data_IF_347491912870
#
_entry.id   IF_347491912870
#
_cell.length_a   1.000
_cell.length_b   1.000
_cell.length_c   1.000
_cell.angle_alpha   90.00
_cell.angle_beta   90.00
_cell.angle_gamma   90.00
#
_symmetry.space_group_name_H-M   'P 1'
#
loop_
_entity.id
_entity.type
_entity.pdbx_description
1 polymer ?
#
# COMPACT_ATOMS: atom_id res chain seq x y z
N UNK A 1 -24.68 11.46 -1.06
CA UNK A 1 -24.29 10.31 0.25
C UNK A 1 -24.14 8.68 -0.70
N UNK A 2 -25.52 8.49 -1.38
CA UNK A 2 -24.74 7.06 -2.03
C UNK A 2 -24.00 6.38 -2.71
N UNK A 3 -23.59 7.71 -3.63
CA UNK A 3 -22.79 7.73 -4.71
C UNK A 3 -21.28 7.64 -4.18
N UNK A 4 -21.07 8.32 -2.56
CA UNK A 4 -19.97 8.69 -2.39
C UNK A 4 -19.81 6.61 -1.67
N UNK A 5 -20.68 6.53 -0.97
CA UNK A 5 -20.72 4.96 -0.32
C UNK A 5 -20.22 3.89 -1.96
N UNK A 6 -20.73 4.15 -2.48
CA UNK A 6 -20.44 2.96 -3.55
C UNK A 6 -18.85 3.69 -4.54
N UNK A 7 -18.31 4.17 -4.30
CA UNK A 7 -17.40 4.80 -4.73
C UNK A 7 -16.16 4.10 -3.25
N UNK A 8 -16.71 4.28 -2.38
CA UNK A 8 -15.73 3.82 -1.60
C UNK A 8 -15.36 2.05 -1.52
N UNK A 9 -16.83 1.31 -1.90
CA UNK A 9 -17.00 0.17 -2.08
C UNK A 9 -16.17 -0.14 -3.14
N UNK A 10 -16.31 0.33 -4.26
CA UNK A 10 -15.84 -0.17 -5.50
C UNK A 10 -14.07 0.07 -5.74
N UNK A 11 -13.74 1.41 -4.46
CA UNK A 11 -12.44 1.13 -4.89
C UNK A 11 -11.85 -0.06 -3.80
N UNK A 12 -12.65 -0.15 -2.28
CA UNK A 12 -12.18 -1.18 -1.50
C UNK A 12 -12.23 -2.73 -2.06
N UNK A 13 -13.42 -3.08 -2.94
CA UNK A 13 -13.01 -4.39 -3.71
C UNK A 13 -12.39 -4.53 -4.64
N UNK A 14 -11.97 -3.74 -5.06
CA UNK A 14 -10.11 -3.62 -6.25
C UNK A 14 -9.36 -3.70 -5.38
N UNK A 15 -9.16 -2.91 -4.27
CA UNK A 15 -7.74 -2.86 -3.01
C UNK A 15 -7.72 -4.34 -2.61
N UNK A 16 -8.86 -4.52 -2.02
CA UNK A 16 -8.94 -5.76 -0.91
C UNK A 16 -9.02 -7.13 -1.86
N UNK A 17 -9.64 -7.09 -3.45
CA UNK A 17 -9.95 -8.32 -3.89
C UNK A 17 -9.69 -8.19 -5.11
N UNK A 18 -9.79 -8.09 -5.73
CA UNK A 18 -8.79 -7.98 -7.28
C UNK A 18 -8.01 -8.07 -7.65
N UNK A 19 -7.04 -7.06 -7.24
CA UNK A 19 -5.45 -6.54 -6.93
C UNK A 19 -4.61 -7.94 -6.64
N UNK A 20 -5.19 -8.33 -4.74
CA UNK A 20 -4.47 -8.94 -4.11
C UNK A 20 -4.55 -10.93 -5.40
N UNK A 21 -6.09 -11.17 -5.71
CA UNK A 21 -6.50 -12.19 -6.06
C UNK A 21 -5.47 -12.37 -7.44
N UNK A 22 -5.46 -11.29 -8.29
CA UNK A 22 -4.60 -11.03 -9.53
C UNK A 22 -3.37 -10.98 -9.59
N UNK A 23 -2.53 -10.72 -8.57
CA UNK A 23 -1.35 -11.08 -7.87
C UNK A 23 -1.04 -12.46 -7.73
N UNK A 24 -1.62 -12.74 -6.54
CA UNK A 24 -1.25 -14.22 -6.39
C UNK A 24 -1.88 -15.26 -8.06
N UNK A 25 -3.13 -15.02 -8.56
CA UNK A 25 -2.97 -15.81 -9.73
C UNK A 25 -1.74 -16.21 -10.69
N UNK A 26 -1.23 -14.92 -10.78
CA UNK A 26 0.03 -14.90 -11.60
C UNK A 26 0.94 -15.38 -10.57
N UNK A 27 1.47 -15.30 -9.57
CA UNK A 27 2.44 -15.96 -9.03
C UNK A 27 2.53 -17.15 -8.74
N UNK A 28 1.47 -17.68 -8.51
CA UNK A 28 1.25 -19.39 -8.75
C UNK A 28 2.03 -20.06 -9.27
N UNK A 29 2.43 -19.64 -10.24
CA UNK A 29 3.59 -20.45 -11.51
C UNK A 29 4.77 -20.09 -11.44
N UNK A 30 5.45 -19.20 -10.41
CA UNK A 30 6.87 -19.50 -9.96
C UNK A 30 7.42 -19.85 -8.90
N UNK A 31 8.26 -20.28 -9.14
CA UNK A 31 9.01 -20.83 -7.92
C UNK A 31 10.21 -19.77 -6.78
N UNK A 32 9.90 -19.69 -5.66
CA UNK A 32 10.37 -18.25 -4.85
C UNK A 32 11.16 -18.89 -4.50
N UNK A 33 12.30 -18.64 -4.99
CA UNK A 33 13.89 -18.18 -3.98
C UNK A 33 14.20 -16.82 -3.40
N UNK A 34 13.84 -16.67 -2.12
CA UNK A 34 14.41 -15.08 -1.52
C UNK A 34 15.32 -15.37 -1.35
N UNK A 35 16.79 -16.37 -1.39
CA UNK A 35 18.20 -15.95 -1.49
C UNK A 35 18.48 -15.45 -2.81
N UNK A 36 17.22 -15.43 -3.71
CA UNK A 36 18.03 -15.15 -5.57
C UNK A 36 17.26 -13.73 -5.77
N UNK A 37 15.67 -13.74 -5.12
CA UNK A 37 15.09 -12.61 -5.41
C UNK A 37 14.84 -11.64 -4.59
N UNK A 38 14.87 -10.49 -4.78
CA UNK A 38 14.57 -9.50 -3.63
C UNK A 38 13.17 -8.58 -3.73
N UNK A 39 12.16 -8.10 -3.13
CA UNK A 39 11.90 -7.09 -2.94
C UNK A 39 10.57 -6.65 -4.20
N UNK A 40 10.95 -6.25 -5.02
CA UNK A 40 10.14 -6.01 -6.26
C UNK A 40 10.07 -7.04 -7.58
N UNK A 41 10.22 -8.06 -7.07
CA UNK A 41 9.98 -9.28 -7.63
C UNK A 41 9.16 -9.76 -8.55
N UNK A 42 7.84 -8.53 -8.62
CA UNK A 42 6.92 -8.44 -9.36
C UNK A 42 6.99 -6.88 -11.12
N UNK A 43 8.76 -6.94 -10.92
CA UNK A 43 9.30 -5.84 -11.99
C UNK A 43 10.03 -6.60 -12.58
N UNK A 44 10.59 -7.39 -12.38
CA UNK A 44 11.72 -8.33 -13.09
C UNK A 44 11.64 -8.50 -14.64
N UNK A 45 12.71 -7.73 -15.18
CA UNK A 45 12.33 -8.06 -16.62
C UNK A 45 12.66 -9.19 -16.75
N UNK A 46 14.12 -9.74 -16.37
CA UNK A 46 14.56 -10.66 -16.69
C UNK A 46 13.28 -12.32 -16.26
N UNK A 47 12.55 -12.07 -15.64
CA UNK A 47 11.76 -12.89 -14.96
C UNK A 47 10.97 -13.12 -15.99
N UNK A 48 10.19 -11.52 -15.93
CA UNK A 48 8.54 -11.42 -16.72
C UNK A 48 8.78 -10.81 -17.96
N UNK A 49 9.37 -10.27 -18.41
CA UNK A 49 9.41 -8.81 -19.89
C UNK A 49 8.99 -8.22 -19.64
N UNK A 50 9.68 -7.37 -20.43
CA UNK A 50 9.49 -5.89 -20.60
C UNK A 50 7.58 -5.45 -20.67
N UNK A 51 6.80 -6.03 -21.07
CA UNK A 51 5.63 -5.79 -20.70
C UNK A 51 4.93 -6.19 -19.31
N UNK A 52 5.31 -6.68 -18.28
CA UNK A 52 5.02 -7.24 -17.12
C UNK A 52 5.82 -5.50 -16.55
N UNK A 53 6.71 -5.42 -16.89
CA UNK A 53 7.24 -4.05 -16.03
C UNK A 53 6.32 -3.10 -16.18
N UNK A 54 5.64 -2.83 -17.26
CA UNK A 54 5.26 -1.58 -17.98
C UNK A 54 3.96 -1.87 -17.26
N UNK A 55 3.41 -2.79 -17.16
CA UNK A 55 2.33 -3.38 -16.67
C UNK A 55 2.28 -2.99 -15.25
N UNK A 56 3.17 -3.23 -14.11
CA UNK A 56 3.10 -3.37 -13.15
C UNK A 56 3.59 -1.80 -12.14
N UNK A 57 4.27 -0.89 -13.50
CA UNK A 57 3.70 0.53 -13.07
C UNK A 57 2.69 1.12 -13.51
N UNK A 58 1.98 1.02 -14.15
CA UNK A 58 0.68 1.48 -14.57
C UNK A 58 -0.04 0.73 -13.74
N UNK A 59 -0.09 -0.10 -12.77
CA UNK A 59 -0.92 -0.76 -11.65
C UNK A 59 -0.45 0.07 -10.50
N UNK A 60 0.42 -0.03 -10.29
CA UNK A 60 1.19 1.09 -9.04
C UNK A 60 0.83 2.48 -9.21
N UNK A 61 0.82 3.27 -10.32
CA UNK A 61 0.21 4.04 -10.52
C UNK A 61 -1.21 4.59 -10.21
N UNK A 62 -2.11 3.56 -10.59
CA UNK A 62 -3.53 3.10 -10.35
C UNK A 62 -3.58 3.25 -8.83
N UNK A 63 -2.68 2.40 -8.43
CA UNK A 63 -3.06 2.02 -7.04
C UNK A 63 -2.80 3.30 -6.28
N UNK A 64 -2.25 4.48 -6.39
CA UNK A 64 -1.81 5.97 -5.94
C UNK A 64 -2.86 6.52 -6.33
N UNK A 65 -3.70 6.52 -7.09
CA UNK A 65 -4.62 7.22 -7.82
C UNK A 65 -6.18 6.89 -6.62
N UNK A 66 -6.25 5.63 -6.85
CA UNK A 66 -7.52 4.47 -5.99
C UNK A 66 -7.33 5.03 -4.37
N UNK A 67 -5.93 5.03 -4.14
CA UNK A 67 -5.43 5.40 -2.25
C UNK A 67 -6.03 6.71 -2.26
N UNK A 68 -5.84 8.01 -3.09
CA UNK A 68 -6.15 9.19 -2.99
C UNK A 68 -7.56 9.05 -2.92
N UNK A 69 -8.21 8.41 -4.25
CA UNK A 69 -9.45 8.87 -3.97
C UNK A 69 -10.31 8.01 -2.77
N UNK A 70 -10.01 6.92 -2.22
CA UNK A 70 -10.66 6.20 -1.38
C UNK A 70 -10.29 7.03 0.14
N UNK A 71 -9.23 7.81 0.38
CA UNK A 71 -9.23 8.85 1.19
C UNK A 71 -9.58 10.20 1.27
N UNK A 72 -10.02 10.44 0.13
CA UNK A 72 -10.43 11.93 -0.54
C UNK A 72 -12.26 11.44 -0.20
N UNK A 73 -12.69 10.48 -0.64
CA UNK A 73 -13.94 10.00 -0.79
C UNK A 73 -14.87 9.94 0.98
N UNK A 74 -13.97 9.15 1.83
CA UNK A 74 -13.38 9.07 3.55
C UNK A 74 -14.24 10.68 3.78
N UNK A 75 -12.89 11.33 3.47
CA UNK A 75 -12.77 12.82 4.01
C UNK A 75 -14.38 13.06 3.73
N UNK A 76 -14.95 12.78 2.44
CA UNK A 76 -16.12 13.94 2.62
C UNK A 76 -17.47 13.17 3.22
N UNK A 77 -17.12 11.99 3.43
CA UNK A 77 -17.84 10.76 4.29
C UNK A 77 -18.74 11.38 5.76
N UNK A 78 -16.96 11.16 6.42
CA UNK A 78 -16.85 11.46 7.51
C UNK A 78 -16.86 13.08 7.80
N UNK A 79 -16.90 13.94 6.86
CA UNK A 79 -16.95 15.43 7.05
C UNK A 79 -15.31 15.94 7.47
N UNK A 80 -14.31 14.97 7.13
CA UNK A 80 -13.28 15.56 7.87
C UNK A 80 -12.17 16.53 6.95
N UNK A 81 -12.91 17.14 6.06
CA UNK A 81 -12.31 18.24 5.26
C UNK A 81 -11.83 19.32 5.82
N UNK A 82 -12.04 19.73 7.15
CA UNK A 82 -11.27 20.57 7.89
C UNK A 82 -10.14 20.56 8.59
N UNK A 83 -9.80 18.89 8.58
CA UNK A 83 -8.57 18.57 9.16
C UNK A 83 -7.56 18.64 8.87
N UNK A 84 -7.08 19.89 8.10
CA UNK A 84 -5.54 20.29 7.32
C UNK A 84 -4.71 18.93 7.42
N UNK A 85 -4.32 18.77 8.82
CA UNK A 85 -3.14 17.57 9.01
C UNK A 85 -3.15 16.24 8.26
N UNK A 86 -4.67 15.89 8.31
CA UNK A 86 -5.29 14.98 7.63
C UNK A 86 -5.13 14.80 6.05
N UNK A 87 -6.05 16.10 5.38
CA UNK A 87 -5.63 16.78 3.86
C UNK A 87 -4.60 16.29 3.35
N UNK A 88 -3.20 17.61 4.22
CA UNK A 88 -2.00 17.25 3.54
C UNK A 88 -1.58 15.84 3.31
N UNK A 89 -1.59 14.42 4.92
CA UNK A 89 -1.39 13.05 4.66
C UNK A 89 -2.06 12.58 3.42
N UNK A 90 -3.52 12.96 2.76
CA UNK A 90 -3.94 12.31 1.70
C UNK A 90 -2.29 12.53 0.50
N UNK A 91 -2.73 13.97 0.22
CA UNK A 91 -1.30 14.39 -0.75
C UNK A 91 -0.19 13.81 -0.50
N UNK A 92 0.55 13.92 0.34
CA UNK A 92 1.89 13.44 0.66
C UNK A 92 1.99 12.08 0.57
N UNK A 93 0.52 11.11 1.14
CA UNK A 93 0.79 10.04 0.18
C UNK A 93 0.34 9.03 -0.66
N UNK A 94 -0.10 10.08 -1.36
CA UNK A 94 -0.65 9.90 -2.93
C UNK A 94 0.83 10.33 -3.78
N UNK A 95 1.58 11.67 -3.41
CA UNK A 95 3.20 12.05 -3.62
C UNK A 95 3.65 10.75 -3.61
N UNK A 96 4.12 9.69 -2.66
CA UNK A 96 5.15 9.03 -2.28
C UNK A 96 4.65 7.79 -3.42
N UNK A 97 3.73 7.05 -2.88
CA UNK A 97 3.01 5.74 -4.11
C UNK A 97 2.93 6.45 -5.00
N UNK A 98 2.66 7.61 -5.78
CA UNK A 98 2.99 8.22 -7.44
C UNK A 98 4.71 7.85 -7.55
N UNK A 99 5.35 8.87 -6.71
CA UNK A 99 7.23 8.73 -6.87
C UNK A 99 7.31 7.07 -6.54
N UNK A 100 7.08 6.25 -6.36
CA UNK A 100 7.15 4.65 -6.43
C UNK A 100 7.39 4.22 -7.11
N UNK A 101 5.81 4.15 -7.85
CA UNK A 101 5.58 3.96 -9.10
C UNK A 101 6.90 4.06 -9.98
N UNK A 102 7.27 5.02 -10.18
CA UNK A 102 8.25 6.02 -10.91
C UNK A 102 9.67 5.73 -10.96
N UNK A 103 10.19 5.52 -9.62
CA UNK A 103 11.61 4.67 -9.01
C UNK A 103 11.91 3.55 -10.33
N UNK A 104 12.60 3.34 -10.98
CA UNK A 104 12.88 2.13 -11.55
C UNK A 104 13.55 1.03 -10.42
N UNK A 105 12.50 0.07 -10.43
CA UNK A 105 12.51 -0.83 -9.33
C UNK A 105 14.14 -2.16 -9.69
N UNK A 106 14.92 -1.74 -9.25
CA UNK A 106 16.19 -2.74 -9.88
C UNK A 106 16.59 -4.19 -8.80
N UNK A 107 17.39 -5.04 -9.18
CA UNK A 107 16.81 -6.46 -8.88
C UNK A 107 18.14 -7.00 -8.65
N UNK A 108 19.03 -6.27 -9.27
CA UNK A 108 20.60 -6.77 -9.16
C UNK A 108 21.26 -6.76 -7.61
N UNK A 109 21.36 -8.42 -7.06
CA UNK A 109 21.82 -8.32 -5.83
C UNK A 109 23.14 -6.88 -5.47
N UNK A 110 23.82 -6.32 -4.03
CA UNK A 110 24.25 -5.27 -3.96
C UNK A 110 25.43 -6.09 -4.43
N UNK A 111 26.45 -5.42 -4.92
CA UNK A 111 27.74 -5.35 -5.94
C UNK A 111 28.32 -3.97 -6.19
N UNK A 112 29.64 -4.42 -5.64
CA UNK A 112 31.02 -3.39 -5.71
C UNK A 112 31.19 -2.88 -6.77
N UNK A 113 30.97 -3.89 -8.06
CA UNK A 113 30.77 -3.60 -9.50
C UNK A 113 30.17 -2.89 -10.03
N UNK A 114 28.85 -2.66 -9.73
CA UNK A 114 27.53 -1.87 -10.15
C UNK A 114 27.33 -1.01 -8.86
N UNK A 115 27.92 0.36 -8.99
CA UNK A 115 27.48 1.49 -7.98
C UNK A 115 26.09 1.86 -8.55
N UNK A 116 25.84 2.07 -9.53
CA UNK A 116 24.74 2.20 -9.94
C UNK A 116 23.47 1.95 -9.94
N UNK A 117 23.44 0.34 -10.12
CA UNK A 117 22.16 -0.22 -9.51
C UNK A 117 22.14 -0.62 -7.83
N UNK A 118 23.07 -0.41 -7.16
CA UNK A 118 23.26 -0.82 -5.88
C UNK A 118 22.67 0.22 -5.15
N UNK A 119 23.33 1.59 -5.33
CA UNK A 119 22.39 2.93 -5.33
C UNK A 119 20.81 2.83 -5.29
N UNK A 120 20.67 2.61 -7.06
CA UNK A 120 19.09 2.47 -7.10
C UNK A 120 18.41 1.82 -6.45
N UNK A 121 18.79 0.45 -5.77
CA UNK A 121 17.94 -0.23 -5.02
C UNK A 121 18.05 0.10 -3.36
N UNK A 122 19.08 1.27 -2.79
CA UNK A 122 18.87 1.74 -1.73
C UNK A 122 17.62 3.07 -1.69
N UNK A 123 17.77 3.82 -2.83
CA UNK A 123 16.76 4.62 -2.92
C UNK A 123 15.25 4.32 -2.97
N UNK A 124 15.31 3.20 -3.90
CA UNK A 124 13.76 2.29 -3.85
C UNK A 124 13.70 1.72 -2.96
N UNK A 125 14.10 0.79 -1.87
CA UNK A 125 14.00 1.02 -0.27
C UNK A 125 13.65 1.75 0.71
N UNK A 126 14.36 2.75 0.49
CA UNK A 126 14.38 4.04 1.22
C UNK A 126 12.64 4.65 1.16
N UNK A 127 12.57 4.67 -0.39
CA UNK A 127 11.32 5.13 -0.82
C UNK A 127 10.04 4.12 -0.09
N UNK A 128 10.19 3.15 -0.35
CA UNK A 128 8.96 1.83 0.00
C UNK A 128 8.85 1.94 1.44
N UNK A 129 9.47 2.06 1.97
CA UNK A 129 9.75 2.52 4.02
C UNK A 129 9.14 3.83 3.78
N UNK A 130 9.27 4.76 3.23
CA UNK A 130 8.57 6.25 3.44
C UNK A 130 6.98 6.37 2.98
N UNK A 131 6.79 5.14 1.96
CA UNK A 131 5.49 4.81 1.58
C UNK A 131 4.85 3.92 2.54
N UNK A 132 5.18 2.99 3.01
CA UNK A 132 4.77 2.01 4.35
C UNK A 132 4.24 3.09 5.52
N UNK A 133 5.31 4.00 5.94
CA UNK A 133 5.08 5.11 7.18
C UNK A 133 3.98 5.63 6.83
N UNK A 134 3.94 6.34 5.77
CA UNK A 134 2.95 7.43 5.29
C UNK A 134 1.71 6.85 5.14
N UNK A 135 1.49 5.51 4.52
CA UNK A 135 -0.15 4.96 4.48
C UNK A 135 -0.38 4.11 6.07
N UNK A 136 0.35 3.96 6.77
CA UNK A 136 0.34 3.95 8.27
C UNK A 136 -0.30 4.97 8.74
N UNK A 137 0.69 6.12 8.90
CA UNK A 137 0.56 6.90 9.40
C UNK A 137 -1.02 8.18 8.81
N UNK A 138 -1.54 7.74 7.51
CA UNK A 138 -2.36 8.27 7.25
C UNK A 138 -3.66 7.63 7.46
N UNK A 139 -3.70 6.32 7.21
CA UNK A 139 -4.72 5.39 7.84
C UNK A 139 -4.68 5.81 9.79
N UNK A 140 -3.61 5.82 10.69
CA UNK A 140 -4.16 6.44 11.84
C UNK A 140 -4.76 7.58 11.68
N UNK A 141 -3.74 8.51 11.10
CA UNK A 141 -4.63 10.20 11.17
C UNK A 141 -6.20 10.10 10.98
N UNK A 142 -6.71 9.26 9.97
CA UNK A 142 -8.02 8.64 9.62
C UNK A 142 -9.02 8.20 10.98
N UNK A 143 -8.71 7.66 11.60
CA UNK A 143 -8.72 6.21 12.83
C UNK A 143 -8.92 7.43 13.72
N UNK A 144 -7.78 7.97 14.48
CA UNK A 144 -7.90 9.06 15.29
C UNK A 144 -9.30 10.23 15.07
N UNK A 145 -9.11 10.53 13.91
CA UNK A 145 -10.38 11.69 13.14
C UNK A 145 -11.40 11.29 13.71
N UNK A 146 -12.01 10.34 12.99
CA UNK A 146 -13.04 9.40 13.20
C UNK A 146 -13.42 8.93 14.92
N UNK A 147 -12.58 9.04 15.61
CA UNK A 147 -12.56 7.94 17.36
C UNK A 147 -13.55 9.13 18.25
N UNK A 148 -13.34 10.65 17.86
CA UNK A 148 -14.49 11.46 18.66
C UNK A 148 -15.83 11.24 18.44
N UNK A 149 -16.39 10.80 17.03
CA UNK A 149 -17.62 10.86 16.91
C UNK A 149 -17.89 9.39 17.13
N UNK A 150 -17.26 8.43 16.37
CA UNK A 150 -17.31 7.06 16.26
C UNK A 150 -16.31 6.54 16.84
N UNK A 151 -16.33 6.27 18.21
CA UNK A 151 -15.18 5.50 19.39
C UNK A 151 -14.79 3.70 18.83
N UNK A 152 -16.32 3.00 18.34
CA UNK A 152 -16.38 1.97 18.41
C UNK A 152 -15.49 1.28 16.68
N UNK A 153 -15.87 2.49 16.04
CA UNK A 153 -15.07 2.29 14.59
C UNK A 153 -13.70 2.71 14.63
N UNK A 154 -13.38 3.94 15.67
CA UNK A 154 -12.15 4.41 15.43
C UNK A 154 -11.57 3.73 16.01
N UNK A 155 -11.92 3.15 17.38
CA UNK A 155 -11.28 1.90 18.12
C UNK A 155 -10.74 0.73 17.68
N UNK A 156 -11.75 -0.05 16.98
CA UNK A 156 -11.21 -1.01 16.68
C UNK A 156 -10.39 -1.28 15.42
N UNK A 157 -10.68 -0.08 14.08
CA UNK A 157 -9.39 0.51 13.26
C UNK A 157 -8.35 0.61 13.44
N UNK A 158 -7.89 1.46 14.89
CA UNK A 158 -6.84 1.27 15.15
C UNK A 158 -6.19 -0.07 15.49
N UNK A 159 -6.85 -1.08 16.30
CA UNK A 159 -6.32 -2.29 16.83
C UNK A 159 -5.91 -3.07 15.52
N UNK A 160 -6.53 -2.70 14.69
CA UNK A 160 -6.66 -3.40 12.90
C UNK A 160 -4.94 -2.89 12.89
N UNK A 161 -5.21 -1.62 12.39
CA UNK A 161 -3.86 -1.42 11.64
C UNK A 161 -2.61 -1.40 12.50
N UNK A 162 -2.66 -1.41 14.51
CA UNK A 162 -1.45 -1.58 14.97
C UNK A 162 -1.42 -3.32 14.80
N UNK A 163 -2.24 -3.93 14.77
CA UNK A 163 -1.29 -5.33 14.69
C UNK A 163 -1.04 -5.39 13.48
N UNK A 164 -1.36 -4.77 12.14
CA UNK A 164 -0.74 -4.99 11.08
C UNK A 164 0.49 -4.59 10.93
N UNK A 165 0.95 -3.22 11.28
CA UNK A 165 2.24 -2.73 11.92
C UNK A 165 3.21 -3.97 12.13
N UNK A 166 2.71 -4.06 13.57
CA UNK A 166 3.64 -5.26 14.24
C UNK A 166 4.08 -6.57 13.49
N UNK A 167 2.57 -7.21 12.52
CA UNK A 167 2.83 -8.47 11.96
C UNK A 167 4.01 -8.09 10.98
N UNK A 168 4.31 -6.83 10.18
CA UNK A 168 4.87 -6.30 9.11
C UNK A 168 6.51 -5.95 9.47
N UNK A 169 6.45 -4.98 10.80
CA UNK A 169 7.93 -4.76 11.30
C UNK A 169 8.65 -6.31 11.57
N UNK A 170 8.13 -7.50 11.85
CA UNK A 170 8.94 -8.36 12.08
C UNK A 170 9.48 -8.90 10.97
N UNK A 171 9.12 -9.26 9.99
CA UNK A 171 10.01 -9.53 8.55
C UNK A 171 11.18 -8.82 8.21
N UNK A 172 10.11 -7.90 8.32
CA UNK A 172 11.34 -6.10 8.44
C UNK A 172 12.37 -6.08 9.11
N UNK A 173 12.68 -6.76 9.80
CA UNK A 173 13.58 -5.87 11.12
C UNK A 173 14.48 -7.37 10.66
N UNK A 174 13.67 -9.05 10.55
CA UNK A 174 14.82 -9.90 10.39
C UNK A 174 15.81 -10.08 8.78
N UNK A 175 14.73 -9.67 7.78
CA UNK A 175 15.09 -10.14 6.28
C UNK A 175 15.35 -8.74 5.88
N UNK A 176 14.98 -7.31 6.58
CA UNK A 176 14.53 -5.94 5.50
C UNK A 176 13.72 -6.34 4.99
N UNK A 177 13.56 -5.04 4.21
CA UNK A 177 11.97 -4.85 3.34
C UNK A 177 11.97 -5.94 2.55
N UNK A 178 11.03 -6.91 2.29
CA UNK A 178 11.31 -8.32 1.69
C UNK A 178 9.87 -8.44 0.72
N UNK A 179 9.78 -8.85 -0.38
CA UNK A 179 7.54 -9.18 -1.12
C UNK A 179 7.35 -9.79 0.00
N UNK A 180 7.14 -10.89 0.98
CA UNK A 180 6.36 -11.39 1.85
C UNK A 180 6.17 -9.86 2.73
N UNK A 181 7.19 -9.27 3.47
CA UNK A 181 6.70 -7.41 3.84
C UNK A 181 5.80 -7.06 3.45
N UNK A 182 6.23 -6.82 2.03
CA UNK A 182 4.90 -6.18 0.92
C UNK A 182 3.45 -7.01 1.42
N UNK A 183 3.72 -8.29 1.32
CA UNK A 183 2.07 -8.94 0.83
C UNK A 183 1.31 -8.79 2.04
N UNK A 184 2.49 -9.18 3.14
CA UNK A 184 1.34 -8.89 4.25
C UNK A 184 0.97 -7.83 4.91
N UNK A 185 1.39 -6.70 4.65
CA UNK A 185 1.26 -5.46 4.32
C UNK A 185 0.14 -4.99 3.60
N UNK A 186 0.59 -5.42 2.50
CA UNK A 186 -1.47 -4.96 1.24
C UNK A 186 -2.56 -5.87 1.99
N UNK A 187 -1.98 -7.19 2.33
CA UNK A 187 -3.17 -8.19 2.99
C UNK A 187 -3.98 -7.09 4.22
N UNK A 188 -3.11 -6.73 5.13
CA UNK A 188 -3.39 -5.89 6.49
C UNK A 188 -4.20 -4.41 6.50
N UNK A 189 -3.71 -3.49 5.25
CA UNK A 189 -4.62 -2.53 4.74
C UNK A 189 -6.14 -3.16 4.37
N UNK A 190 -5.99 -4.51 3.14
CA UNK A 190 -7.00 -4.78 2.86
C UNK A 190 -7.99 -5.16 3.67
N UNK A 191 -7.98 -6.22 4.91
CA UNK A 191 -8.63 -6.13 5.90
C UNK A 191 -9.33 -4.55 6.51
N UNK A 192 -8.30 -3.43 7.16
CA UNK A 192 -8.47 -2.53 6.98
C UNK A 192 -9.49 -1.95 6.57
N UNK A 193 -9.57 -2.03 5.07
CA UNK A 193 -10.02 -1.27 3.68
C UNK A 193 -11.09 -1.78 3.72
N UNK A 194 -11.66 -3.44 4.40
CA UNK A 194 -13.10 -3.59 4.01
C UNK A 194 -14.05 -3.51 5.57
N UNK A 195 -13.01 -3.79 6.49
CA UNK A 195 -13.59 -3.11 7.32
C UNK A 195 -14.24 -1.77 7.77
N UNK A 196 -13.61 -0.68 7.23
CA UNK A 196 -13.99 0.92 7.12
C UNK A 196 -14.99 0.79 6.22
N UNK A 197 -15.38 0.09 5.23
CA UNK A 197 -16.20 -0.20 4.19
C UNK A 197 -17.30 -0.39 4.40
N UNK A 198 -17.50 -1.89 5.11
CA UNK A 198 -18.77 -2.54 5.84
C UNK A 198 -19.26 -1.34 6.98
N UNK A 199 -18.17 -0.81 7.75
CA UNK A 199 -19.21 0.64 8.63
C UNK A 199 -19.67 1.41 8.35
N UNK A 200 -19.09 2.10 7.29
CA UNK A 200 -19.30 2.75 6.08
C UNK A 200 -20.49 3.03 5.58
N UNK A 201 -20.85 1.84 4.97
CA UNK A 201 -22.33 1.41 4.40
C UNK A 201 -23.48 1.20 5.67
N UNK A 202 -22.85 0.37 6.78
CA UNK A 202 -23.73 0.61 7.55
C UNK A 202 -24.63 1.61 8.60
N UNK A 203 -23.55 2.68 8.52
CA UNK A 203 -24.16 4.19 8.75
C UNK A 203 -24.86 4.80 7.72
#
# INVERSE_FOLDING_TARGET
MIWIKLGILLISFIYAGWLPYTVKKNIQHIDFDLNKYTLSFLSNKNLFGDTYVKAYKRLLFATAILNYLFFWLLSEFYDLGKNERFMRQIDTSFAFLTLLAFVPHNFYPYSRRNLALSIQRILHNLLAIVVFITLSMLIILFQTAILSDLHFIGLTGLIIIIVVILIVLFPIIRNGVNGVAEILFINGISIWSIFITITTFIK
#
